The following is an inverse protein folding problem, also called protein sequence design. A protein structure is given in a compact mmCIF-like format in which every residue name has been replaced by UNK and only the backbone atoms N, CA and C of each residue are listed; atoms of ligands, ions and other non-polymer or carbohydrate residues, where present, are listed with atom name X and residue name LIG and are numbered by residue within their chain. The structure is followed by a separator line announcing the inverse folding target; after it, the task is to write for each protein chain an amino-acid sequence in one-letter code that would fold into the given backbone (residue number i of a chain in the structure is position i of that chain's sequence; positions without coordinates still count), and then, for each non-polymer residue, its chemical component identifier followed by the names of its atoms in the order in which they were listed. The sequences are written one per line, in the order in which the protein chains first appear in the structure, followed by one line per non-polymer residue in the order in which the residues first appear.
data_IF_185759067890
#
_entry.id   IF_185759067890
#
_cell.length_a   1.000
_cell.length_b   1.000
_cell.length_c   1.000
_cell.angle_alpha   90.00
_cell.angle_beta   90.00
_cell.angle_gamma   90.00
#
_symmetry.space_group_name_H-M   'P 1'
#
loop_
_entity.id
_entity.type
_entity.pdbx_description
1 polymer ?
#
# COMPACT_ATOMS: atom_id res chain seq x y z
N UNK A 1 -7.25 -18.52 -14.91
CA UNK A 1 -6.42 -20.15 -15.38
C UNK A 1 -4.98 -20.43 -15.98
N UNK A 2 -4.87 -19.62 -16.53
CA UNK A 2 -3.02 -20.27 -17.08
C UNK A 2 -2.04 -20.18 -16.15
N UNK A 3 -2.39 -19.17 -14.78
CA UNK A 3 -1.51 -19.64 -13.14
C UNK A 3 -1.31 -21.01 -12.51
N UNK A 4 -2.84 -21.05 -12.80
CA UNK A 4 -2.68 -22.55 -12.09
C UNK A 4 -2.29 -23.87 -12.68
N UNK A 5 -2.69 -23.93 -14.04
CA UNK A 5 -1.91 -24.83 -15.20
C UNK A 5 -0.38 -24.78 -15.50
N UNK A 6 0.54 -23.63 -14.67
CA UNK A 6 1.88 -23.30 -15.00
C UNK A 6 2.03 -24.29 -13.69
N UNK A 7 1.27 -24.11 -12.29
CA UNK A 7 1.80 -24.75 -10.87
C UNK A 7 1.77 -26.11 -11.29
N UNK A 8 0.79 -26.74 -11.68
CA UNK A 8 0.52 -28.35 -12.26
C UNK A 8 1.69 -29.02 -13.09
N UNK A 9 2.07 -28.35 -13.98
CA UNK A 9 3.20 -28.73 -14.69
C UNK A 9 4.81 -28.61 -14.43
N UNK A 10 4.93 -28.32 -12.94
CA UNK A 10 6.15 -27.79 -12.70
C UNK A 10 6.17 -28.83 -11.46
N UNK A 11 5.06 -29.08 -10.63
CA UNK A 11 5.19 -30.03 -9.59
C UNK A 11 5.55 -31.51 -10.38
N UNK A 12 5.75 -32.16 -11.31
CA UNK A 12 5.87 -33.19 -11.99
C UNK A 12 7.33 -33.37 -12.47
N UNK A 13 8.50 -32.67 -12.32
CA UNK A 13 9.65 -32.87 -13.03
C UNK A 13 10.49 -33.03 -11.35
N UNK A 14 9.93 -33.37 -10.73
CA UNK A 14 11.07 -34.96 -10.22
C UNK A 14 11.26 -35.60 -10.30
N UNK A 15 12.78 -35.61 -10.54
CA UNK A 15 13.55 -37.20 -11.03
C UNK A 15 14.17 -37.83 -9.81
N UNK A 16 13.04 -38.85 -9.35
CA UNK A 16 13.65 -39.90 -8.68
C UNK A 16 14.93 -40.81 -8.64
N UNK A 17 15.98 -39.96 -7.77
CA UNK A 17 17.35 -40.57 -7.98
C UNK A 17 17.79 -41.91 -7.23
N UNK A 18 18.71 -42.74 -7.82
CA UNK A 18 18.90 -43.75 -7.14
C UNK A 18 18.80 -44.61 -5.52
N UNK A 19 18.90 -43.56 -4.80
CA UNK A 19 19.03 -43.33 -3.31
C UNK A 19 17.62 -43.27 -2.70
N UNK A 20 16.77 -42.63 -3.19
CA UNK A 20 15.43 -42.74 -2.94
C UNK A 20 14.92 -41.21 -2.78
N UNK A 21 15.68 -40.24 -2.66
CA UNK A 21 15.56 -39.31 -2.78
C UNK A 21 15.16 -38.40 -4.09
N UNK A 22 14.05 -37.34 -3.70
CA UNK A 22 13.71 -36.45 -4.95
C UNK A 22 14.95 -34.72 -5.15
N UNK A 23 15.36 -35.40 -6.19
CA UNK A 23 16.03 -34.24 -6.58
C UNK A 23 15.66 -33.20 -7.62
N UNK A 24 15.89 -31.73 -7.66
CA UNK A 24 14.91 -30.81 -9.29
C UNK A 24 16.30 -31.18 -9.97
N UNK A 25 15.99 -31.36 -11.29
CA UNK A 25 16.33 -31.07 -12.53
C UNK A 25 17.38 -30.40 -12.58
N UNK A 26 19.14 -31.05 -13.18
CA UNK A 26 19.85 -29.85 -13.39
C UNK A 26 19.49 -28.99 -14.62
N UNK A 27 19.09 -28.23 -14.36
CA UNK A 27 19.03 -26.88 -15.59
C UNK A 27 20.43 -26.26 -15.11
N UNK A 28 21.09 -25.34 -17.11
CA UNK A 28 21.91 -25.16 -16.89
C UNK A 28 22.25 -23.64 -16.22
N UNK A 29 23.89 -23.25 -15.84
CA UNK A 29 23.35 -22.23 -14.48
C UNK A 29 22.62 -20.62 -14.83
N UNK A 30 21.86 -20.12 -15.97
CA UNK A 30 21.33 -19.22 -16.52
C UNK A 30 19.89 -19.31 -15.91
N UNK A 31 19.56 -21.00 -15.71
CA UNK A 31 17.99 -21.36 -15.50
C UNK A 31 17.94 -20.91 -13.95
N UNK A 32 19.32 -21.63 -13.64
CA UNK A 32 19.05 -21.62 -11.66
C UNK A 32 19.09 -20.32 -11.11
N UNK A 33 20.08 -19.51 -12.14
CA UNK A 33 20.09 -17.99 -11.74
C UNK A 33 18.40 -17.12 -11.74
N UNK A 34 17.75 -17.14 -12.66
CA UNK A 34 16.31 -17.09 -12.81
C UNK A 34 15.35 -17.74 -12.18
N UNK A 35 15.96 -18.95 -11.80
CA UNK A 35 14.98 -19.57 -10.39
C UNK A 35 15.09 -18.98 -8.37
N UNK A 36 16.44 -18.86 -8.39
CA UNK A 36 17.31 -18.03 -7.20
C UNK A 36 16.74 -16.56 -7.58
N UNK A 37 16.37 -15.99 -8.35
CA UNK A 37 16.05 -14.57 -8.37
C UNK A 37 14.07 -14.43 -8.29
N UNK A 38 13.57 -15.62 -8.64
CA UNK A 38 12.25 -15.44 -8.65
C UNK A 38 11.94 -15.70 -7.25
N UNK A 39 12.34 -16.71 -6.13
CA UNK A 39 12.09 -17.23 -5.25
C UNK A 39 12.50 -16.57 -4.38
N UNK A 40 13.56 -15.87 -4.40
CA UNK A 40 14.26 -14.82 -3.52
C UNK A 40 13.14 -13.27 -3.47
N UNK A 41 12.09 -13.04 -4.78
CA UNK A 41 11.42 -12.14 -4.85
C UNK A 41 10.15 -12.45 -4.47
N UNK A 42 9.65 -13.77 -4.24
CA UNK A 42 8.22 -13.82 -3.22
C UNK A 42 8.18 -13.49 -1.40
N UNK A 43 9.69 -13.48 -0.83
CA UNK A 43 9.91 -13.68 0.35
C UNK A 43 10.19 -11.84 1.37
N UNK A 44 10.53 -11.01 -0.17
CA UNK A 44 10.65 -9.73 0.34
C UNK A 44 9.75 -9.10 1.18
N UNK A 45 8.54 -9.66 0.82
CA UNK A 45 7.36 -8.80 0.99
C UNK A 45 7.14 -8.98 2.77
N UNK A 46 7.34 -9.75 3.30
CA UNK A 46 6.99 -10.31 4.59
C UNK A 46 8.14 -10.24 5.84
N UNK A 47 9.20 -10.53 5.24
CA UNK A 47 10.07 -10.27 5.86
C UNK A 47 10.43 -8.80 6.68
N UNK A 48 10.59 -8.21 5.80
CA UNK A 48 11.06 -6.80 5.92
C UNK A 48 9.35 -5.92 6.84
N UNK A 49 8.63 -6.38 6.56
CA UNK A 49 7.42 -5.80 7.84
C UNK A 49 7.83 -6.40 8.69
N UNK A 50 7.90 -7.96 9.40
CA UNK A 50 8.71 -8.34 10.29
C UNK A 50 9.64 -8.24 11.16
N UNK A 51 10.91 -7.57 10.18
CA UNK A 51 12.43 -6.82 11.21
C UNK A 51 11.81 -5.41 11.11
N UNK A 52 11.00 -4.63 10.70
CA UNK A 52 10.88 -3.14 11.03
C UNK A 52 9.82 -3.56 12.02
N UNK A 53 9.24 -4.27 12.88
CA UNK A 53 8.48 -4.08 13.87
C UNK A 53 9.19 -4.96 15.06
N UNK A 54 9.93 -5.87 14.66
CA UNK A 54 11.04 -6.29 15.83
C UNK A 54 11.59 -5.10 16.42
N UNK A 55 12.25 -4.11 15.09
CA UNK A 55 12.80 -3.00 15.71
C UNK A 55 12.71 -1.85 16.39
N UNK A 56 11.28 -1.94 16.10
CA UNK A 56 10.53 -0.71 17.05
C UNK A 56 10.16 -1.30 18.43
N UNK A 57 9.55 -2.65 18.69
CA UNK A 57 9.57 -3.20 19.51
C UNK A 57 10.96 -3.21 20.33
N UNK A 58 11.90 -3.35 20.00
CA UNK A 58 13.54 -3.51 20.80
C UNK A 58 13.90 -1.79 21.24
N UNK A 59 13.12 -0.73 20.72
CA UNK A 59 13.25 0.68 20.91
C UNK A 59 12.72 0.76 21.70
N UNK A 60 11.18 0.20 21.91
CA UNK A 60 9.98 0.20 22.74
C UNK A 60 10.44 -0.05 24.17
N UNK A 61 10.98 -1.07 24.37
CA UNK A 61 11.58 -1.87 25.47
C UNK A 61 12.70 -1.37 26.02
N UNK A 62 13.47 -1.03 25.04
CA UNK A 62 15.00 -0.06 25.79
C UNK A 62 14.51 1.45 26.44
N UNK A 63 13.63 2.06 25.82
CA UNK A 63 12.79 3.64 26.12
C UNK A 63 12.31 3.58 27.59
N UNK A 64 11.53 2.44 27.65
CA UNK A 64 10.28 1.89 29.02
C UNK A 64 11.97 1.41 30.16
N UNK A 65 12.75 0.70 29.95
CA UNK A 65 13.50 0.44 30.72
C UNK A 65 14.79 1.85 30.81
N UNK A 66 14.79 2.31 30.40
CA UNK A 66 15.36 4.29 30.82
C UNK A 66 14.20 5.01 31.09
N UNK A 67 13.29 4.69 31.57
CA UNK A 67 12.19 5.53 32.73
C UNK A 67 11.41 6.19 31.61
N UNK A 68 11.01 6.06 30.27
CA UNK A 68 10.32 7.19 29.42
C UNK A 68 9.21 6.88 29.73
N UNK A 69 8.61 7.92 29.75
CA UNK A 69 7.38 7.53 30.41
C UNK A 69 6.04 6.56 29.16
N UNK A 70 5.23 5.80 29.76
CA UNK A 70 4.56 5.13 28.51
C UNK A 70 3.46 6.04 28.03
N UNK A 71 3.16 7.18 28.35
CA UNK A 71 2.10 8.60 27.78
C UNK A 71 2.79 8.73 26.89
N UNK A 72 4.41 9.58 26.72
CA UNK A 72 5.35 10.02 25.83
C UNK A 72 5.44 8.90 24.65
N UNK A 73 5.89 7.40 24.95
CA UNK A 73 5.70 6.87 23.68
C UNK A 73 3.96 6.40 23.02
N UNK A 74 3.09 6.74 23.77
CA UNK A 74 1.90 6.46 23.14
C UNK A 74 1.42 7.76 22.47
N UNK A 75 2.06 8.91 22.51
CA UNK A 75 1.62 10.40 22.07
C UNK A 75 2.67 10.32 20.71
N UNK A 76 3.94 9.54 20.59
CA UNK A 76 4.62 9.22 19.38
C UNK A 76 4.60 8.18 18.26
N UNK A 77 3.14 7.55 18.79
CA UNK A 77 2.70 6.31 18.03
C UNK A 77 2.11 6.99 16.82
N UNK A 78 2.46 6.51 15.19
CA UNK A 78 1.98 6.89 14.36
C UNK A 78 0.24 6.78 14.43
N UNK A 79 -0.69 7.28 13.89
CA UNK A 79 -2.08 7.10 13.72
C UNK A 79 -2.50 5.65 13.28
N UNK A 80 -3.04 5.46 14.00
CA UNK A 80 -3.87 4.16 13.83
C UNK A 80 -5.28 3.89 13.55
N UNK A 81 -5.91 4.72 12.97
CA UNK A 81 -6.81 5.02 12.50
C UNK A 81 -7.01 5.99 11.09
N UNK A 82 -7.75 5.40 10.01
CA UNK A 82 -8.45 6.18 8.83
C UNK A 82 -8.51 8.19 9.39
N UNK A 83 -9.38 7.74 10.68
CA UNK A 83 -10.00 9.37 11.29
C UNK A 83 -9.03 10.12 11.25
N UNK A 84 -8.22 9.39 12.11
CA UNK A 84 -7.07 9.63 12.92
C UNK A 84 -5.53 10.21 12.07
N UNK A 85 -5.52 9.16 10.86
CA UNK A 85 -4.41 9.85 10.12
C UNK A 85 -5.19 10.79 8.69
N UNK A 86 -6.15 11.09 8.78
CA UNK A 86 -6.56 12.48 7.70
C UNK A 86 -6.76 13.43 9.04
N UNK A 87 -7.12 13.50 10.14
CA UNK A 87 -7.02 14.87 10.92
C UNK A 87 -5.60 15.00 11.11
N UNK A 88 -4.68 13.91 11.18
CA UNK A 88 -3.59 14.26 11.03
C UNK A 88 -2.63 15.22 9.71
N UNK A 89 -3.07 14.94 9.00
CA UNK A 89 -2.65 14.91 7.59
C UNK A 89 -3.67 16.35 7.10
N UNK A 90 -4.64 16.96 7.54
CA UNK A 90 -5.44 17.70 7.33
C UNK A 90 -4.47 18.92 8.35
N UNK A 91 -4.40 18.87 9.42
CA UNK A 91 -3.27 19.73 10.24
C UNK A 91 -2.67 19.89 9.69
N UNK A 92 -1.38 19.13 8.97
CA UNK A 92 -0.50 19.55 8.51
C UNK A 92 -0.40 20.23 7.81
N UNK A 93 -1.40 20.31 6.69
CA UNK A 93 -1.65 20.97 5.71
C UNK A 93 -2.74 22.40 6.18
N UNK A 94 -2.67 22.89 7.04
CA UNK A 94 -4.18 23.45 7.49
C UNK A 94 -5.14 23.73 6.75
N UNK A 95 -5.50 22.85 6.25
CA UNK A 95 -6.63 22.67 5.61
C UNK A 95 -8.15 22.64 5.92
N UNK A 96 -9.15 22.87 5.93
CA UNK A 96 -10.97 23.13 6.38
C UNK A 96 -10.85 21.69 6.08
N UNK A 97 -11.92 21.22 6.56
CA UNK A 97 -12.92 20.01 5.79
C UNK A 97 -13.84 20.38 4.42
N UNK A 98 -14.18 21.70 4.39
CA UNK A 98 -15.18 22.14 3.76
C UNK A 98 -14.14 22.23 1.74
N UNK A 99 -13.01 22.78 2.30
CA UNK A 99 -12.11 22.97 1.21
C UNK A 99 -11.42 21.75 0.68
N UNK A 100 -11.28 20.98 1.60
CA UNK A 100 -10.76 19.40 1.40
C UNK A 100 -11.82 18.91 0.40
N UNK A 101 -13.12 18.65 1.41
CA UNK A 101 -14.24 18.08 0.48
C UNK A 101 -14.69 19.39 -1.27
N UNK A 102 -14.42 20.24 -1.17
CA UNK A 102 -14.51 20.97 -2.79
C UNK A 102 -13.54 20.65 -3.79
N UNK A 103 -12.42 20.64 -2.73
CA UNK A 103 -11.03 20.09 -3.83
C UNK A 103 -10.97 18.95 -4.23
N UNK A 104 -11.78 17.94 -3.84
CA UNK A 104 -11.68 16.62 -3.56
C UNK A 104 -12.73 16.09 -4.73
N UNK A 105 -13.76 17.13 -4.79
CA UNK A 105 -15.25 17.04 -5.63
C UNK A 105 -15.82 15.88 -4.72
N UNK A 106 -15.96 16.14 -3.56
CA UNK A 106 -16.91 15.16 -2.28
C UNK A 106 -18.27 16.13 -1.98
N UNK A 107 -18.96 15.54 -2.12
CA UNK A 107 -20.10 15.76 -1.27
C UNK A 107 -19.70 16.14 0.33
N UNK A 108 -19.83 17.43 1.10
CA UNK A 108 -19.51 17.12 2.62
C UNK A 108 -20.13 16.30 3.17
N UNK A 109 -21.30 16.04 3.06
CA UNK A 109 -21.88 14.58 4.12
C UNK A 109 -20.89 13.14 4.18
N UNK A 110 -19.84 13.31 2.68
CA UNK A 110 -19.49 11.48 2.75
C UNK A 110 -17.91 12.29 3.58
N UNK A 111 -17.43 12.81 3.22
CA UNK A 111 -16.06 13.65 3.95
C UNK A 111 -16.65 13.50 5.28
N UNK A 112 -17.21 13.93 6.03
CA UNK A 112 -17.61 14.26 7.54
C UNK A 112 -17.83 12.96 7.73
N UNK A 113 -18.76 11.85 7.21
CA UNK A 113 -18.93 10.38 7.45
C UNK A 113 -17.69 9.51 8.06
N UNK A 114 -16.41 9.54 6.46
CA UNK A 114 -15.21 9.45 7.23
C UNK A 114 -14.71 10.09 7.94
N UNK A 115 -14.85 11.20 8.49
CA UNK A 115 -14.12 11.96 9.26
C UNK A 115 -14.72 11.48 10.78
N UNK A 116 -15.76 11.19 10.87
CA UNK A 116 -16.19 10.70 12.74
C UNK A 116 -16.68 9.39 12.50
N UNK A 117 -15.82 8.63 11.26
CA UNK A 117 -16.12 7.24 11.72
C UNK A 117 -17.24 6.40 11.29
N UNK A 118 -18.34 7.03 10.59
CA UNK A 118 -19.71 6.28 10.35
C UNK A 118 -19.47 5.29 9.06
N UNK A 119 -18.27 5.90 8.31
CA UNK A 119 -17.97 5.34 6.76
C UNK A 119 -16.50 4.75 7.38
N UNK A 120 -16.51 3.24 7.47
CA UNK A 120 -15.32 2.10 7.65
C UNK A 120 -14.79 1.64 6.06
N UNK A 121 -15.34 2.01 5.59
CA UNK A 121 -14.70 1.44 4.02
C UNK A 121 -15.37 2.88 2.97
N UNK A 122 -14.54 3.37 2.73
CA UNK A 122 -14.55 4.18 1.56
C UNK A 122 -13.95 3.75 0.43
N UNK A 123 -14.45 4.35 -0.50
CA UNK A 123 -13.97 4.07 -1.72
C UNK A 123 -12.66 4.29 -1.94
N UNK A 124 -11.95 3.22 -2.60
CA UNK A 124 -10.24 3.70 -3.47
C UNK A 124 -10.29 4.65 -3.86
N UNK A 125 -10.84 5.38 -4.70
CA UNK A 125 -10.93 6.40 -5.43
C UNK A 125 -10.97 7.69 -4.49
N UNK A 126 -12.02 7.43 -3.38
CA UNK A 126 -12.12 8.90 -2.67
C UNK A 126 -10.88 9.05 -1.86
N UNK A 127 -10.34 7.77 -1.57
CA UNK A 127 -9.20 7.98 -0.71
C UNK A 127 -7.71 8.28 -1.24
N UNK A 128 -7.52 8.15 -2.51
CA UNK A 128 -6.59 8.85 -3.45
C UNK A 128 -6.78 9.90 -3.56
N UNK A 129 -8.32 10.53 -4.31
CA UNK A 129 -8.48 12.01 -4.37
C UNK A 129 -8.17 13.09 -3.24
N UNK A 130 -8.21 12.50 -2.00
CA UNK A 130 -8.35 13.03 -0.85
C UNK A 130 -6.41 13.19 -0.80
N UNK A 131 -5.76 12.36 -0.82
CA UNK A 131 -4.01 12.20 -1.02
C UNK A 131 -3.43 12.99 -1.84
N UNK A 132 -4.23 13.30 -2.99
CA UNK A 132 -3.70 14.43 -4.24
C UNK A 132 -3.91 15.54 -3.59
N UNK A 133 -5.01 16.01 -3.14
CA UNK A 133 -5.60 17.43 -2.22
C UNK A 133 -4.04 17.69 -1.41
N UNK A 134 -4.37 16.68 -0.30
CA UNK A 134 -3.66 16.82 0.65
C UNK A 134 -1.78 16.49 0.16
N UNK A 135 -1.70 16.40 -1.13
CA UNK A 135 -0.24 16.74 -1.72
C UNK A 135 0.29 15.32 -0.82
N UNK A 136 -0.19 13.98 -0.83
CA UNK A 136 0.32 13.18 0.55
C UNK A 136 1.71 12.61 -0.20
N UNK A 137 2.52 12.30 0.92
CA UNK A 137 4.01 11.01 -0.06
C UNK A 137 3.03 9.95 -0.40
N UNK A 138 3.75 9.26 -1.15
CA UNK A 138 3.76 7.92 -1.89
C UNK A 138 3.34 6.54 -0.09
N UNK A 139 4.42 6.93 0.56
CA UNK A 139 4.31 5.95 1.65
C UNK A 139 3.05 6.49 2.98
N UNK A 140 2.50 7.96 2.45
CA UNK A 140 1.35 8.56 3.48
C UNK A 140 0.44 7.97 2.48
N UNK A 141 0.13 7.56 1.55
CA UNK A 141 -0.99 7.25 0.65
C UNK A 141 -1.29 5.89 0.54
N UNK A 142 -0.12 5.12 1.12
CA UNK A 142 -0.25 3.55 1.37
C UNK A 142 -1.09 3.62 2.74
N UNK A 143 -0.52 4.65 3.42
CA UNK A 143 -0.73 3.98 4.85
C UNK A 143 -2.15 4.50 5.28
N UNK A 144 -2.83 5.75 3.97
CA UNK A 144 -4.20 6.10 4.00
C UNK A 144 -5.30 5.04 3.61
N UNK A 145 -4.43 4.65 2.30
CA UNK A 145 -5.50 3.52 1.61
C UNK A 145 -5.46 2.12 2.87
N UNK A 146 -4.31 1.84 3.29
CA UNK A 146 -4.37 0.75 4.33
C UNK A 146 -5.39 0.91 5.30
N UNK A 147 -5.53 2.20 5.85
CA UNK A 147 -6.60 2.45 7.15
C UNK A 147 -7.84 2.36 6.89
N UNK A 148 -8.24 2.77 5.41
CA UNK A 148 -9.18 2.49 4.72
C UNK A 148 -10.24 1.24 4.51
N UNK A 149 -9.19 0.29 4.66
CA UNK A 149 -9.00 -0.99 4.16
C UNK A 149 -9.30 -1.33 2.64
N UNK A 150 -8.78 -0.24 2.09
CA UNK A 150 -8.40 -1.07 0.39
C UNK A 150 -6.94 -0.96 0.40
N UNK A 151 -7.30 -1.76 -1.28
CA UNK A 151 -5.46 -2.30 -2.05
C UNK A 151 -5.03 -1.36 -1.91
N UNK A 152 -3.47 -1.37 -1.76
CA UNK A 152 -2.48 -0.93 -2.05
C UNK A 152 -2.48 -0.37 -3.04
N UNK A 153 -1.57 0.87 -3.67
CA UNK A 153 -1.13 1.06 -4.87
C UNK A 153 -0.01 0.27 -5.49
N UNK A 154 -0.29 -0.55 -6.52
CA UNK A 154 1.00 -1.55 -6.55
C UNK A 154 1.53 -1.28 -8.07
N UNK A 155 2.81 -1.88 -8.20
CA UNK A 155 3.24 -1.53 -9.76
C UNK A 155 3.45 -2.48 -10.66
N UNK A 156 2.31 -3.63 -9.98
CA UNK A 156 1.91 -4.75 -11.22
C UNK A 156 0.69 -4.22 -12.13
N UNK A 157 0.33 -3.33 -11.74
CA UNK A 157 -1.00 -2.27 -12.32
C UNK A 157 -0.99 -0.97 -12.77
N UNK A 158 -1.08 -1.14 -14.05
CA UNK A 158 -0.98 -0.13 -14.86
C UNK A 158 -1.64 1.35 -13.91
N UNK A 159 -3.15 1.21 -13.92
CA UNK A 159 -3.74 2.23 -13.33
C UNK A 159 -3.27 2.58 -12.21
N UNK A 160 -2.61 2.32 -11.22
CA UNK A 160 -1.80 1.96 -10.65
C UNK A 160 -0.54 2.84 -10.17
N UNK A 161 0.37 2.84 -11.09
CA UNK A 161 1.48 3.01 -11.86
C UNK A 161 1.48 4.60 -12.67
N UNK A 162 0.15 4.73 -12.91
CA UNK A 162 -0.22 6.08 -13.36
C UNK A 162 -0.62 7.06 -12.13
N UNK A 163 -1.29 6.24 -11.16
CA UNK A 163 -1.69 7.28 -9.97
C UNK A 163 -0.59 7.36 -9.10
N UNK A 164 0.38 6.65 -9.11
CA UNK A 164 1.73 6.63 -8.09
C UNK A 164 2.01 7.69 -8.94
N UNK A 165 2.64 7.53 -10.45
CA UNK A 165 3.38 8.93 -10.61
C UNK A 165 2.80 10.03 -10.30
N UNK A 166 1.37 10.49 -10.92
CA UNK A 166 0.56 11.73 -9.77
C UNK A 166 0.98 12.03 -8.94
N UNK A 167 1.06 11.03 -8.06
CA UNK A 167 0.86 11.34 -6.46
C UNK A 167 2.37 11.74 -6.03
N UNK A 168 3.60 11.17 -6.76
CA UNK A 168 5.22 12.00 -7.11
C UNK A 168 5.34 13.05 -7.24
N UNK A 169 4.60 13.14 -8.12
CA UNK A 169 4.63 15.05 -8.67
C UNK A 169 3.92 15.48 -8.44
N UNK A 170 3.29 15.34 -6.91
CA UNK A 170 2.04 15.88 -6.76
C UNK A 170 0.88 17.38 -7.71
N UNK A 171 0.95 15.81 -8.84
CA UNK A 171 0.02 16.07 -10.05
C UNK A 171 -2.07 17.01 -9.48
N UNK A 172 -2.27 17.56 -10.18
CA UNK A 172 -3.67 17.94 -9.52
C UNK A 172 -4.46 16.73 -10.25
N UNK A 173 -5.70 16.62 -9.29
CA UNK A 173 -6.38 15.48 -9.94
C UNK A 173 -6.86 15.05 -11.18
N UNK A 174 -6.79 16.12 -11.83
CA UNK A 174 -7.48 16.42 -13.44
C UNK A 174 -6.13 16.19 -14.27
N UNK A 175 -5.09 15.95 -14.07
CA UNK A 175 -3.97 15.86 -14.37
C UNK A 175 -4.17 14.40 -14.32
N UNK A 176 -3.84 13.74 -13.37
CA UNK A 176 -4.14 12.51 -13.07
C UNK A 176 -5.48 12.05 -14.16
N UNK A 177 -6.51 12.20 -14.37
CA UNK A 177 -7.60 11.53 -15.16
C UNK A 177 -6.94 12.01 -16.47
N UNK A 178 -6.69 12.98 -16.62
CA UNK A 178 -6.33 13.25 -17.87
C UNK A 178 -5.26 11.84 -18.44
N UNK A 179 -3.85 11.39 -17.55
CA UNK A 179 -3.38 10.48 -17.52
C UNK A 179 -4.03 9.21 -17.58
N UNK A 180 -5.13 8.74 -16.94
CA UNK A 180 -5.72 8.00 -17.08
C UNK A 180 -6.65 7.21 -18.22
N UNK A 181 -7.18 8.54 -18.80
CA UNK A 181 -8.13 8.45 -19.98
C UNK A 181 -7.47 8.27 -21.22
N UNK A 182 -6.29 9.07 -21.15
CA UNK A 182 -5.37 8.69 -22.48
C UNK A 182 -4.69 7.16 -22.37
N UNK A 183 -5.20 6.23 -21.24
CA UNK A 183 -4.66 4.85 -21.49
C UNK A 183 -5.85 4.20 -20.57
N UNK A 184 -6.73 4.70 -21.57
CA UNK A 184 -8.49 3.92 -21.35
C UNK A 184 -8.68 3.02 -20.33
N UNK A 185 -8.38 3.69 -19.10
CA UNK A 185 -8.40 3.65 -17.76
C UNK A 185 -9.79 4.96 -17.33
N UNK A 186 -10.52 4.41 -16.44
CA UNK A 186 -11.76 4.61 -15.53
C UNK A 186 -11.31 5.99 -14.83
N UNK A 187 -11.67 7.35 -14.71
CA UNK A 187 -11.20 8.11 -13.74
C UNK A 187 -11.35 7.91 -12.29
N UNK A 188 -10.94 8.93 -11.58
CA UNK A 188 -10.89 8.84 -9.91
C UNK A 188 -12.29 9.37 -9.45
N UNK A 189 -13.40 10.09 -10.55
CA UNK A 189 -14.15 10.40 -10.10
C UNK A 189 -15.47 8.98 -10.27
N UNK A 190 -14.82 7.97 -11.07
CA UNK A 190 -16.04 6.90 -11.22
C UNK A 190 -15.86 5.97 -10.59
N UNK A 191 -16.81 5.20 -10.09
CA UNK A 191 -17.29 4.07 -9.23
C UNK A 191 -16.01 2.91 -9.66
N UNK A 192 -15.67 2.44 -8.66
CA UNK A 192 -14.66 1.34 -8.95
C UNK A 192 -16.03 0.05 -8.81
#
# INVERSE_FOLDING_TARGET
MAHAARRAAFALLLIKVSDGRYAPPVFGAALQQSYSDVMMSEEGGSLHQFDENSSKTRAMEKALRQDTSPTALINELPPNSLRACLISFMSKRTISTDALAELAALNRASLYKILNGSTKHPQRNVLIRLALVLRLSFDETQRLLHYGGCAPLSGNRARDIIISNGIIKESTIDDVNSHLQAHYFLDLYSKE
#
